data_IF_413158384610
#
_entry.id   IF_413158384610
#
_cell.length_a   1.000
_cell.length_b   1.000
_cell.length_c   1.000
_cell.angle_alpha   90.00
_cell.angle_beta   90.00
_cell.angle_gamma   90.00
#
_symmetry.space_group_name_H-M   'P 1'
#
loop_
_entity.id
_entity.type
_entity.pdbx_description
1 polymer ?
#
# COMPACT_ATOMS: atom_id res chain seq x y z
N UNK A 1 -13.93 -20.62 -27.50
CA UNK A 1 -13.78 -19.53 -26.50
C UNK A 1 -12.60 -19.84 -25.82
N UNK A 2 -12.62 -20.65 -25.01
CA UNK A 2 -11.73 -20.56 -23.77
C UNK A 2 -10.07 -20.55 -24.04
N UNK A 3 -10.15 -21.55 -24.79
CA UNK A 3 -8.64 -21.45 -25.64
C UNK A 3 -8.23 -20.05 -26.26
N UNK A 4 -8.63 -19.70 -26.85
CA UNK A 4 -8.74 -18.13 -27.68
C UNK A 4 -7.84 -17.28 -26.28
N UNK A 5 -9.45 -17.51 -25.51
CA UNK A 5 -8.77 -16.63 -24.44
C UNK A 5 -7.57 -16.60 -23.69
N UNK A 6 -7.37 -17.70 -23.04
CA UNK A 6 -5.93 -18.28 -23.13
C UNK A 6 -4.79 -18.01 -23.84
N UNK A 7 -4.94 -18.46 -25.27
CA UNK A 7 -4.06 -17.66 -25.85
C UNK A 7 -3.63 -16.46 -25.76
N UNK A 8 -4.79 -15.72 -25.90
CA UNK A 8 -4.15 -14.55 -25.54
C UNK A 8 -3.56 -13.96 -24.34
N UNK A 9 -4.21 -14.41 -23.34
CA UNK A 9 -3.31 -13.72 -21.59
C UNK A 9 -2.38 -14.60 -21.58
N UNK A 10 -1.72 -15.77 -21.58
CA UNK A 10 -1.08 -16.56 -21.44
C UNK A 10 0.45 -15.65 -21.64
N UNK A 11 0.76 -15.64 -23.12
CA UNK A 11 1.84 -14.97 -23.15
C UNK A 11 2.53 -13.32 -22.17
N UNK A 12 1.45 -12.49 -22.28
CA UNK A 12 0.89 -11.28 -21.98
C UNK A 12 1.06 -11.43 -20.42
N UNK A 13 0.51 -12.41 -19.65
CA UNK A 13 1.25 -13.03 -18.09
C UNK A 13 2.63 -12.61 -17.76
N UNK A 14 2.98 -13.99 -19.03
CA UNK A 14 4.58 -13.81 -18.59
C UNK A 14 5.27 -12.71 -19.16
N UNK A 15 4.92 -11.91 -20.03
CA UNK A 15 5.41 -10.43 -20.42
C UNK A 15 5.37 -9.47 -19.03
N UNK A 16 4.19 -9.49 -18.55
CA UNK A 16 3.89 -8.74 -17.26
C UNK A 16 4.43 -9.16 -16.04
N UNK A 17 5.31 -10.18 -15.79
CA UNK A 17 5.67 -10.95 -14.57
C UNK A 17 7.34 -10.78 -14.92
N UNK A 18 7.59 -10.86 -16.19
CA UNK A 18 9.32 -10.42 -16.57
C UNK A 18 9.41 -9.01 -16.61
N UNK A 19 8.60 -8.16 -16.73
CA UNK A 19 9.06 -6.83 -16.80
C UNK A 19 8.77 -6.16 -15.63
N UNK A 20 8.45 -7.28 -14.31
CA UNK A 20 8.90 -6.40 -12.98
C UNK A 20 10.61 -7.42 -12.58
N UNK A 21 10.24 -8.54 -12.87
CA UNK A 21 11.37 -9.65 -12.27
C UNK A 21 12.58 -9.48 -12.67
N UNK A 22 12.84 -8.89 -14.15
CA UNK A 22 13.92 -9.01 -14.74
C UNK A 22 14.78 -7.46 -13.91
N UNK A 23 14.07 -6.47 -14.02
CA UNK A 23 15.08 -5.59 -13.40
C UNK A 23 14.87 -5.83 -11.94
N UNK A 24 14.01 -6.28 -11.35
CA UNK A 24 14.64 -6.87 -9.67
C UNK A 24 15.83 -7.99 -9.62
N UNK A 25 15.73 -8.44 -10.99
CA UNK A 25 17.10 -9.68 -10.83
C UNK A 25 18.17 -8.28 -11.20
N UNK A 26 18.00 -7.49 -11.65
CA UNK A 26 19.56 -7.04 -12.36
C UNK A 26 19.85 -6.41 -11.08
N UNK A 27 18.89 -5.50 -10.18
CA UNK A 27 19.47 -5.07 -9.45
C UNK A 27 19.78 -5.72 -7.71
N UNK A 28 18.87 -7.14 -7.55
CA UNK A 28 19.80 -8.18 -6.48
C UNK A 28 21.05 -8.67 -7.09
N UNK A 29 21.50 -9.06 -8.00
CA UNK A 29 22.70 -8.92 -9.04
C UNK A 29 23.54 -8.01 -8.00
N UNK A 30 23.12 -6.79 -8.71
CA UNK A 30 24.51 -6.03 -8.51
C UNK A 30 24.25 -5.55 -7.15
N UNK A 31 23.21 -5.86 -6.30
CA UNK A 31 23.45 -5.67 -4.62
C UNK A 31 24.28 -6.44 -4.20
N UNK A 32 24.39 -8.10 -4.68
CA UNK A 32 25.04 -9.17 -4.11
C UNK A 32 26.98 -8.79 -4.45
N UNK A 33 26.44 -8.67 -6.08
CA UNK A 33 28.04 -8.59 -6.24
C UNK A 33 28.67 -7.60 -5.64
N UNK A 34 27.94 -6.21 -5.22
CA UNK A 34 28.82 -5.26 -4.56
C UNK A 34 28.70 -5.39 -3.24
N UNK A 35 28.14 -6.43 -2.07
CA UNK A 35 28.33 -6.77 -0.79
C UNK A 35 28.88 -7.67 -0.56
N UNK A 36 30.31 -8.22 -1.38
CA UNK A 36 31.38 -8.54 -1.12
C UNK A 36 31.25 -10.27 -0.99
N UNK A 37 29.85 -11.20 -1.53
CA UNK A 37 30.08 -12.46 -0.53
C UNK A 37 30.92 -13.01 -1.58
N UNK A 38 31.99 -13.41 -0.71
CA UNK A 38 32.81 -14.92 -0.82
C UNK A 38 32.87 -16.39 -1.44
N UNK A 39 31.58 -16.58 -1.12
CA UNK A 39 31.04 -17.84 -1.31
C UNK A 39 29.44 -18.76 -1.57
N UNK A 40 29.00 -16.89 -2.04
CA UNK A 40 27.69 -17.45 -2.50
C UNK A 40 27.34 -17.82 -3.78
N UNK A 41 26.07 -18.64 -4.34
CA UNK A 41 25.72 -18.71 -5.40
C UNK A 41 24.94 -17.96 -6.09
N UNK A 42 24.86 -17.91 -7.68
CA UNK A 42 24.22 -17.19 -8.33
C UNK A 42 22.72 -17.30 -8.37
N UNK A 43 22.32 -18.40 -7.82
CA UNK A 43 20.82 -19.04 -7.27
C UNK A 43 20.27 -17.79 -5.99
N UNK A 44 21.18 -17.27 -5.14
CA UNK A 44 21.04 -16.47 -4.40
C UNK A 44 20.28 -15.10 -4.43
N UNK A 45 21.08 -14.46 -5.39
CA UNK A 45 20.55 -13.17 -5.79
C UNK A 45 19.20 -13.60 -6.75
N UNK A 46 18.63 -14.64 -7.53
CA UNK A 46 18.00 -14.35 -8.15
C UNK A 46 16.68 -15.15 -7.11
N UNK A 47 16.99 -15.75 -6.33
CA UNK A 47 15.73 -16.20 -5.24
C UNK A 47 15.94 -14.60 -4.37
N UNK A 48 16.47 -14.25 -4.11
CA UNK A 48 15.96 -12.46 -3.68
C UNK A 48 15.51 -11.35 -4.19
N UNK A 49 15.84 -11.85 -5.79
CA UNK A 49 14.70 -11.11 -6.68
C UNK A 49 13.19 -11.27 -6.72
N UNK A 50 13.20 -12.49 -6.15
CA UNK A 50 12.02 -13.14 -6.64
C UNK A 50 11.14 -12.89 -5.01
N UNK A 51 12.15 -12.60 -3.71
CA UNK A 51 11.34 -12.56 -2.76
C UNK A 51 11.05 -10.64 -3.41
N UNK A 52 11.92 -10.11 -3.75
CA UNK A 52 11.44 -8.33 -4.11
C UNK A 52 10.54 -8.49 -5.05
N UNK A 53 10.29 -9.47 -5.99
CA UNK A 53 8.96 -9.57 -6.88
C UNK A 53 7.22 -9.75 -5.34
N UNK A 54 7.72 -10.97 -5.18
CA UNK A 54 6.31 -10.95 -3.95
C UNK A 54 6.18 -9.86 -3.19
N UNK A 55 7.51 -9.07 -2.34
CA UNK A 55 6.82 -8.24 -1.45
C UNK A 55 6.67 -7.08 -2.40
N UNK A 56 6.70 -6.84 -3.32
CA UNK A 56 5.73 -6.20 -4.32
C UNK A 56 4.56 -6.12 -4.44
N UNK A 57 3.79 -7.48 -4.43
CA UNK A 57 2.75 -7.72 -4.60
C UNK A 57 1.91 -7.84 -2.40
N UNK A 58 2.70 -7.21 -1.98
CA UNK A 58 1.82 -7.42 -0.22
C UNK A 58 1.97 -9.12 -0.22
N UNK A 59 2.72 -9.47 -0.31
CA UNK A 59 2.48 -11.13 0.19
C UNK A 59 3.63 -10.80 1.23
N UNK A 60 3.42 -11.40 2.77
CA UNK A 60 4.41 -11.16 3.82
C UNK A 60 5.44 -12.91 3.98
N UNK A 61 6.06 -12.18 4.50
CA UNK A 61 7.31 -13.88 4.95
C UNK A 61 7.78 -13.45 6.39
N UNK A 62 6.95 -15.26 7.19
CA UNK A 62 7.75 -15.55 8.26
C UNK A 62 9.19 -15.74 8.15
N UNK A 63 9.97 -15.30 8.97
CA UNK A 63 11.33 -15.64 9.24
C UNK A 63 11.67 -16.40 10.69
N UNK A 64 13.03 -17.22 9.84
CA UNK A 64 13.70 -18.06 11.14
C UNK A 64 15.12 -17.75 10.84
N UNK A 65 15.60 -16.76 11.65
CA UNK A 65 17.14 -16.09 11.58
C UNK A 65 17.58 -16.84 12.63
N UNK A 66 17.70 -18.31 12.62
CA UNK A 66 19.05 -19.09 13.63
C UNK A 66 18.15 -19.34 14.69
N UNK A 67 19.25 -20.42 15.16
CA UNK A 67 18.75 -21.00 16.75
C UNK A 67 18.41 -20.38 18.05
N UNK A 68 19.01 -18.72 18.55
CA UNK A 68 18.56 -18.81 19.02
C UNK A 68 17.04 -17.09 18.96
N UNK A 69 17.16 -16.72 17.88
CA UNK A 69 16.06 -16.39 17.60
C UNK A 69 14.56 -16.39 17.65
N UNK A 70 13.95 -15.11 18.13
CA UNK A 70 12.13 -15.91 18.10
C UNK A 70 11.86 -15.57 16.23
N UNK A 71 10.56 -16.43 15.93
CA UNK A 71 10.12 -16.46 15.04
C UNK A 71 9.54 -14.89 14.32
N UNK A 72 10.41 -14.34 13.38
CA UNK A 72 10.15 -12.88 12.69
C UNK A 72 9.27 -12.92 11.95
N UNK A 73 8.46 -11.93 11.49
CA UNK A 73 7.35 -11.46 10.74
C UNK A 73 7.42 -10.47 9.95
N UNK A 74 7.67 -10.47 9.01
CA UNK A 74 7.80 -8.96 7.83
C UNK A 74 6.22 -8.77 7.04
N UNK A 75 5.62 -8.20 7.77
CA UNK A 75 4.51 -7.54 6.74
C UNK A 75 3.66 -6.38 6.12
N UNK A 76 5.19 -5.68 6.98
CA UNK A 76 4.79 -4.14 6.81
C UNK A 76 5.85 -3.97 5.37
N UNK A 77 5.05 -4.11 4.33
CA UNK A 77 5.59 -3.81 2.90
C UNK A 77 5.70 -2.44 2.40
N UNK A 78 6.30 -2.13 1.41
CA UNK A 78 5.98 -0.63 1.03
C UNK A 78 5.33 -0.73 -0.17
N UNK A 79 3.81 0.20 0.16
CA UNK A 79 2.71 0.40 -0.58
C UNK A 79 3.35 0.75 -2.04
N UNK A 80 4.01 1.95 -2.12
CA UNK A 80 4.86 1.81 -3.55
C UNK A 80 5.05 1.52 -4.53
N UNK A 81 5.40 0.08 -3.57
CA UNK A 81 5.89 -0.87 -4.63
C UNK A 81 4.79 -1.32 -5.40
N UNK A 82 3.75 -1.31 -5.22
CA UNK A 82 2.23 -1.86 -5.83
C UNK A 82 2.02 -1.02 -7.23
N UNK A 83 2.79 0.02 -7.42
CA UNK A 83 2.68 0.72 -8.71
C UNK A 83 3.50 -0.24 -9.68
N UNK A 84 4.29 -1.16 -9.40
CA UNK A 84 4.52 -1.69 -10.82
C UNK A 84 3.72 -2.97 -10.92
N UNK A 85 3.18 -3.79 -9.77
CA UNK A 85 2.31 -4.48 -10.85
C UNK A 85 1.40 -4.30 -11.00
N UNK A 86 0.49 -2.81 -10.77
CA UNK A 86 -0.51 -2.49 -11.17
C UNK A 86 -0.25 -1.88 -12.74
N UNK A 87 0.90 -1.36 -12.83
CA UNK A 87 1.77 -0.94 -14.35
C UNK A 87 1.55 -2.37 -15.38
N UNK A 88 2.47 -2.79 -15.04
CA UNK A 88 2.59 -4.62 -15.39
C UNK A 88 1.13 -4.86 -15.39
N UNK A 89 0.19 -5.49 -14.99
CA UNK A 89 -0.88 -5.99 -15.06
C UNK A 89 -2.18 -4.67 -15.64
N UNK A 90 -2.18 -4.08 -15.96
CA UNK A 90 -2.82 -2.95 -16.67
C UNK A 90 -1.86 -2.64 -18.45
N UNK A 91 -0.81 -2.94 -18.55
CA UNK A 91 -0.50 -3.04 -19.50
C UNK A 91 -0.58 -4.65 -20.24
N UNK A 92 -0.20 -5.69 -19.32
CA UNK A 92 -0.36 -6.43 -19.87
C UNK A 92 -2.02 -7.50 -20.40
N UNK A 93 -3.22 -7.04 -19.13
CA UNK A 93 -4.32 -6.98 -19.70
C UNK A 93 -4.99 -6.27 -21.11
N UNK A 94 -3.87 -5.14 -21.39
CA UNK A 94 -4.62 -4.14 -22.40
C UNK A 94 -4.29 -5.07 -23.83
N UNK A 95 -3.00 -5.42 -24.01
CA UNK A 95 -2.33 -5.94 -24.85
C UNK A 95 -3.06 -7.55 -25.03
N UNK A 96 -3.64 -7.98 -23.70
CA UNK A 96 -4.30 -9.22 -23.90
C UNK A 96 -5.94 -8.52 -24.75
N UNK A 97 -6.71 -7.57 -24.49
CA UNK A 97 -7.70 -7.59 -24.95
C UNK A 97 -7.66 -7.25 -26.43
N UNK A 98 -6.48 -6.02 -26.58
CA UNK A 98 -6.13 -5.66 -28.01
C UNK A 98 -6.13 -7.21 -29.18
N UNK A 99 -5.44 -8.45 -28.88
CA UNK A 99 -5.13 -9.75 -29.41
C UNK A 99 -6.60 -10.48 -29.53
N UNK A 100 -7.94 -10.06 -28.69
CA UNK A 100 -9.00 -10.47 -28.04
C UNK A 100 -10.23 -9.53 -29.55
N UNK A 101 -9.02 -8.85 -30.72
CA UNK A 101 -9.72 -7.90 -31.57
C UNK A 101 -10.48 -6.98 -30.99
N UNK A 102 -10.91 -6.73 -29.50
CA UNK A 102 -11.55 -5.83 -28.98
C UNK A 102 -13.08 -6.73 -28.50
N UNK A 103 -13.18 -7.86 -28.65
CA UNK A 103 -14.49 -8.50 -28.74
C UNK A 103 -14.80 -8.50 -26.97
N UNK A 104 -16.16 -7.76 -26.98
CA UNK A 104 -16.68 -7.10 -25.72
C UNK A 104 -17.06 -8.45 -25.02
N UNK A 105 -17.14 -9.42 -25.74
CA UNK A 105 -17.97 -11.18 -25.19
C UNK A 105 -16.47 -11.60 -24.31
N UNK A 106 -15.41 -11.47 -24.63
CA UNK A 106 -14.36 -12.22 -24.45
C UNK A 106 -13.36 -10.91 -23.23
N UNK A 107 -13.78 -10.35 -23.13
CA UNK A 107 -13.13 -9.02 -21.70
C UNK A 107 -13.33 -9.71 -20.45
N UNK A 108 -14.43 -10.37 -20.26
CA UNK A 108 -14.42 -10.73 -18.74
C UNK A 108 -13.99 -12.03 -18.63
N UNK A 109 -13.88 -13.04 -19.41
CA UNK A 109 -12.83 -14.21 -19.14
C UNK A 109 -11.87 -13.83 -19.34
N UNK A 110 -11.21 -12.83 -20.08
CA UNK A 110 -9.74 -12.47 -20.49
C UNK A 110 -9.40 -11.85 -19.12
N UNK A 111 -10.10 -11.10 -18.41
CA UNK A 111 -9.69 -10.84 -17.14
C UNK A 111 -9.54 -11.34 -15.90
N UNK A 112 -10.27 -12.74 -15.88
CA UNK A 112 -10.25 -13.65 -14.70
C UNK A 112 -9.40 -14.57 -15.20
N UNK A 113 -9.12 -15.00 -16.46
CA UNK A 113 -8.04 -16.13 -16.91
C UNK A 113 -6.51 -15.30 -16.99
N UNK A 114 -6.73 -14.35 -17.19
CA UNK A 114 -5.11 -13.29 -16.74
C UNK A 114 -5.31 -13.14 -15.34
N UNK A 115 -5.34 -13.01 -14.89
CA UNK A 115 -5.59 -12.72 -13.04
C UNK A 115 -5.66 -13.91 -12.43
N UNK A 116 -6.04 -15.22 -12.56
CA UNK A 116 -5.71 -16.29 -12.22
C UNK A 116 -4.46 -16.65 -12.55
N UNK A 117 -3.74 -16.61 -14.01
CA UNK A 117 -2.68 -17.18 -14.22
C UNK A 117 -1.77 -16.19 -13.60
N UNK A 118 -1.87 -15.42 -13.68
CA UNK A 118 -0.85 -14.03 -12.51
C UNK A 118 -0.24 -14.58 -11.42
N UNK A 119 -1.64 -14.74 -10.45
CA UNK A 119 -2.14 -15.66 -8.94
C UNK A 119 -1.04 -16.64 -8.63
N UNK A 120 -1.73 -17.48 -10.00
CA UNK A 120 -0.85 -19.02 -10.13
C UNK A 120 0.66 -18.98 -10.41
N UNK A 121 1.21 -17.43 -10.93
CA UNK A 121 2.31 -17.41 -10.72
C UNK A 121 3.41 -17.35 -9.72
N UNK A 122 2.42 -16.05 -8.48
CA UNK A 122 2.50 -15.78 -7.74
C UNK A 122 2.89 -16.70 -6.55
N UNK A 123 1.63 -17.38 -6.75
CA UNK A 123 1.97 -18.85 -5.54
C UNK A 123 3.01 -19.66 -5.85
N UNK A 124 3.10 -20.28 -7.52
CA UNK A 124 4.23 -20.52 -7.70
C UNK A 124 6.21 -20.80 -7.06
N UNK A 125 5.75 -19.23 -7.12
CA UNK A 125 6.90 -18.36 -7.00
C UNK A 125 7.06 -18.03 -5.47
N UNK A 126 6.20 -17.87 -4.83
CA UNK A 126 6.26 -17.90 -3.25
C UNK A 126 6.64 -19.63 -2.60
N UNK A 127 6.31 -20.88 -3.11
CA UNK A 127 6.47 -22.06 -2.62
C UNK A 127 7.90 -22.16 -3.38
N UNK A 128 8.31 -21.74 -4.34
CA UNK A 128 9.65 -22.25 -5.00
C UNK A 128 10.40 -21.43 -4.23
N UNK A 129 10.14 -20.08 -3.94
CA UNK A 129 11.30 -19.48 -3.36
C UNK A 129 11.65 -19.58 -1.80
N UNK A 130 11.00 -20.29 -0.87
CA UNK A 130 11.03 -20.87 0.20
C UNK A 130 12.45 -21.14 0.33
N UNK A 131 13.02 -20.88 2.03
CA UNK A 131 13.84 -21.38 2.40
C UNK A 131 13.96 -21.53 3.70
N UNK A 132 14.36 -22.65 4.99
CA UNK A 132 14.85 -22.83 6.02
C UNK A 132 14.14 -21.08 6.81
N UNK A 133 14.88 -20.11 6.10
CA UNK A 133 15.48 -18.92 6.69
C UNK A 133 13.73 -17.98 6.67
N UNK A 134 13.70 -18.13 5.06
CA UNK A 134 12.63 -17.18 4.55
C UNK A 134 11.39 -17.69 4.03
N UNK A 135 10.06 -17.60 3.95
CA UNK A 135 9.09 -18.44 4.30
C UNK A 135 8.18 -17.17 3.71
N UNK A 136 7.74 -16.89 2.33
CA UNK A 136 6.74 -16.62 1.36
C UNK A 136 5.08 -17.44 2.43
N UNK A 137 4.33 -16.09 2.95
CA UNK A 137 3.39 -16.31 3.21
C UNK A 137 2.26 -17.30 2.28
N UNK A 138 2.19 -18.38 1.64
CA UNK A 138 1.74 -18.44 -0.03
C UNK A 138 0.22 -18.61 -0.42
N UNK A 139 -0.43 -18.54 0.88
CA UNK A 139 -1.94 -18.23 0.38
C UNK A 139 -2.58 -16.49 -0.11
N UNK A 140 -1.45 -16.23 0.61
CA UNK A 140 -1.45 -14.42 0.15
C UNK A 140 -1.57 -14.26 -1.42
N UNK A 141 -0.85 -15.20 -2.00
CA UNK A 141 -0.69 -15.09 -3.14
C UNK A 141 -2.20 -15.51 -4.20
N UNK A 142 -3.31 -15.81 -3.66
CA UNK A 142 -4.30 -16.12 -4.09
C UNK A 142 -5.31 -15.26 -3.34
N UNK A 143 -5.37 -14.75 -1.92
CA UNK A 143 -6.51 -14.14 -1.19
C UNK A 143 -5.95 -12.51 -1.39
N UNK A 144 -4.77 -12.27 -1.75
CA UNK A 144 -4.66 -10.97 -1.88
C UNK A 144 -4.25 -11.00 -3.83
N UNK A 145 -3.29 -11.20 -4.19
CA UNK A 145 -3.18 -10.73 -5.74
C UNK A 145 -4.36 -11.23 -6.66
N UNK A 146 -5.23 -12.12 -6.36
CA UNK A 146 -6.03 -12.43 -7.62
C UNK A 146 -7.36 -11.57 -7.39
N UNK A 147 -7.80 -11.04 -6.08
CA UNK A 147 -8.71 -9.83 -6.34
C UNK A 147 -8.41 -8.83 -6.45
N UNK A 148 -6.75 -8.26 -6.47
CA UNK A 148 -5.97 -7.23 -6.39
C UNK A 148 -5.54 -7.08 -8.18
N UNK A 149 -5.64 -8.43 -8.87
CA UNK A 149 -5.34 -8.25 -9.99
C UNK A 149 -7.07 -8.30 -11.10
N UNK A 150 -7.82 -8.72 -10.50
CA UNK A 150 -9.07 -8.32 -10.66
C UNK A 150 -9.43 -6.82 -11.30
N UNK A 151 -9.40 -6.60 -9.57
CA UNK A 151 -9.85 -4.94 -10.06
C UNK A 151 -9.04 -4.18 -10.15
N UNK A 152 -7.71 -4.20 -10.68
CA UNK A 152 -6.37 -3.82 -11.29
C UNK A 152 -7.02 -3.80 -12.68
N UNK A 153 -7.66 -5.10 -13.14
CA UNK A 153 -7.76 -5.26 -15.15
C UNK A 153 -9.08 -5.17 -15.19
N UNK A 154 -9.58 -4.59 -14.14
CA UNK A 154 -11.16 -4.15 -14.38
C UNK A 154 -11.25 -2.58 -15.12
N UNK A 155 -9.85 -1.98 -14.59
CA UNK A 155 -9.50 -0.76 -15.26
C UNK A 155 -9.03 -0.22 -16.09
N UNK A 156 -8.98 -1.55 -17.12
CA UNK A 156 -8.91 -1.20 -18.72
C UNK A 156 -9.69 -1.84 -19.89
N UNK A 157 -9.68 -1.30 -20.83
CA UNK A 157 -10.53 -2.01 -22.06
C UNK A 157 -11.62 -1.46 -22.10
N UNK A 158 -12.29 -1.38 -21.44
CA UNK A 158 -14.09 -0.45 -21.00
C UNK A 158 -13.44 1.26 -20.75
N UNK A 159 -14.18 2.00 -21.20
CA UNK A 159 -14.75 3.59 -20.38
C UNK A 159 -15.39 2.77 -19.54
N UNK A 160 -15.71 1.59 -18.88
CA UNK A 160 -16.64 1.02 -17.58
C UNK A 160 -16.62 2.44 -16.78
N UNK A 161 -17.78 3.00 -17.19
CA UNK A 161 -18.57 4.05 -16.07
C UNK A 161 -18.57 3.17 -14.62
N UNK A 162 -17.06 3.75 -13.79
CA UNK A 162 -16.87 3.60 -12.57
C UNK A 162 -18.31 4.16 -11.58
N UNK A 163 -19.18 3.21 -10.93
CA UNK A 163 -20.26 3.69 -10.12
C UNK A 163 -19.89 4.97 -10.00
N UNK A 164 -20.73 5.92 -10.42
CA UNK A 164 -20.47 7.50 -9.12
C UNK A 164 -20.12 7.00 -8.06
N UNK A 165 -20.69 6.30 -7.50
CA UNK A 165 -20.32 5.85 -5.62
C UNK A 165 -18.90 5.54 -5.25
N UNK A 166 -18.47 4.96 -6.50
CA UNK A 166 -17.04 4.09 -6.57
C UNK A 166 -15.85 5.40 -6.81
N UNK A 167 -16.08 6.48 -8.05
CA UNK A 167 -15.57 7.69 -7.81
C UNK A 167 -15.71 8.81 -7.18
N UNK A 168 -16.59 8.96 -6.24
CA UNK A 168 -16.76 9.98 -5.32
C UNK A 168 -16.54 9.51 -4.08
N UNK A 169 -16.31 8.53 -3.76
CA UNK A 169 -15.35 7.96 -2.81
C UNK A 169 -14.02 7.59 -2.70
N UNK A 170 -13.38 6.96 -3.89
CA UNK A 170 -12.46 6.73 -4.14
C UNK A 170 -11.59 8.52 -4.24
N UNK A 171 -12.26 9.26 -4.78
CA UNK A 171 -12.03 10.76 -4.71
C UNK A 171 -11.99 11.51 -3.37
N UNK A 172 -12.49 11.00 -2.51
CA UNK A 172 -12.52 12.11 -1.29
C UNK A 172 -11.41 11.33 -0.71
N UNK A 173 -10.79 9.80 -0.26
CA UNK A 173 -9.83 9.08 0.08
C UNK A 173 -8.27 9.48 -0.58
N UNK A 174 -8.50 9.80 -1.96
CA UNK A 174 -7.40 10.56 -2.61
C UNK A 174 -7.12 11.91 -2.15
N UNK A 175 -8.18 12.48 -1.95
CA UNK A 175 -8.06 14.51 -1.43
C UNK A 175 -7.15 14.11 0.12
N UNK A 176 -7.95 13.14 1.33
CA UNK A 176 -7.43 12.52 2.74
C UNK A 176 -6.18 12.07 2.68
N UNK A 177 -5.48 11.58 1.75
CA UNK A 177 -3.71 11.10 1.53
C UNK A 177 -3.41 11.90 0.77
N UNK A 178 -3.76 12.71 -0.36
CA UNK A 178 -2.93 13.76 -0.48
C UNK A 178 -2.44 15.26 0.24
N UNK A 179 -3.42 15.28 0.97
CA UNK A 179 -3.38 16.14 2.36
C UNK A 179 -2.39 15.58 3.06
N UNK A 180 -2.13 14.89 3.71
CA UNK A 180 -1.28 13.83 3.98
C UNK A 180 0.10 13.75 3.83
N UNK A 181 0.13 13.71 2.26
CA UNK A 181 1.11 13.53 1.92
C UNK A 181 2.08 14.90 1.60
N UNK A 182 1.53 16.30 1.39
CA UNK A 182 1.57 17.70 2.13
C UNK A 182 2.30 17.82 2.72
N UNK A 183 1.37 17.45 4.15
CA UNK A 183 2.11 17.49 5.53
C UNK A 183 2.94 16.84 5.49
N UNK A 184 2.92 15.54 5.25
CA UNK A 184 4.43 14.41 5.45
C UNK A 184 5.40 15.18 4.57
N UNK A 185 5.59 15.96 3.63
CA UNK A 185 6.67 16.90 2.61
C UNK A 185 6.71 17.65 3.81
N UNK A 186 6.06 18.43 4.22
CA UNK A 186 6.47 19.80 4.99
C UNK A 186 7.04 19.38 6.14
N UNK A 187 6.47 18.05 6.85
CA UNK A 187 7.83 17.71 7.97
C UNK A 187 8.91 16.98 7.39
N UNK A 188 9.28 16.47 6.35
CA UNK A 188 10.38 15.94 5.97
C UNK A 188 11.23 17.60 5.50
N UNK A 189 10.86 18.31 4.96
CA UNK A 189 11.80 19.67 4.88
C UNK A 189 12.09 20.11 6.30
N UNK A 190 10.83 20.11 6.89
CA UNK A 190 11.03 20.96 8.47
C UNK A 190 12.89 20.20 8.87
N UNK A 191 12.41 18.92 9.12
CA UNK A 191 13.36 17.95 9.58
C UNK A 191 14.52 17.51 8.77
N UNK A 192 14.87 18.45 8.14
CA UNK A 192 15.75 17.51 7.01
C UNK A 192 16.87 17.59 7.28
N UNK A 193 17.73 18.16 8.46
CA UNK A 193 18.68 17.79 9.42
C UNK A 193 18.97 16.58 10.27
N UNK A 194 17.12 15.80 10.56
CA UNK A 194 17.07 14.87 11.07
C UNK A 194 17.30 13.45 9.74
N UNK A 195 16.68 13.65 8.94
CA UNK A 195 16.95 12.77 7.66
C UNK A 195 18.42 12.39 7.33
N UNK A 196 18.97 13.79 7.20
CA UNK A 196 20.21 13.44 7.08
C UNK A 196 21.56 12.61 7.86
N UNK A 197 20.83 13.04 9.14
CA UNK A 197 21.61 12.48 10.49
C UNK A 197 21.40 10.83 10.29
N UNK A 198 20.46 10.87 10.44
CA UNK A 198 19.96 9.25 10.27
C UNK A 198 20.02 8.46 9.24
N UNK A 199 20.10 8.97 7.87
CA UNK A 199 20.93 8.47 6.82
C UNK A 199 22.30 8.35 6.97
N UNK A 200 23.27 9.31 7.40
CA UNK A 200 24.62 9.32 7.95
C UNK A 200 25.10 7.95 8.67
N UNK A 201 23.62 7.41 9.59
CA UNK A 201 24.53 6.43 10.91
C UNK A 201 23.93 5.30 10.30
N UNK A 202 23.50 4.96 9.19
CA UNK A 202 23.46 3.55 8.22
C UNK A 202 24.87 3.94 7.35
N UNK A 203 25.87 4.83 7.34
CA UNK A 203 26.79 5.06 6.31
C UNK A 203 26.64 3.86 4.94
N UNK A 204 25.80 4.82 4.35
CA UNK A 204 25.36 3.91 2.45
C UNK A 204 25.93 4.06 1.80
N UNK A 205 27.01 3.42 1.67
CA UNK A 205 27.82 3.79 0.34
C UNK A 205 27.16 4.22 -0.75
N UNK A 206 27.34 4.28 -1.93
CA UNK A 206 26.57 5.34 -3.35
C UNK A 206 25.79 3.96 -3.66
N UNK A 207 25.75 2.94 -3.69
CA UNK A 207 24.84 1.86 -4.48
C UNK A 207 23.72 2.06 -3.06
N UNK A 208 24.54 1.56 -2.09
CA UNK A 208 23.38 1.14 -0.66
C UNK A 208 22.69 2.74 -0.42
N UNK A 209 23.14 3.78 -0.81
CA UNK A 209 22.44 4.90 -0.44
C UNK A 209 21.25 5.47 -1.52
N UNK A 210 21.98 5.13 -2.83
CA UNK A 210 20.58 4.93 -3.92
C UNK A 210 19.79 3.85 -3.52
N UNK A 211 19.98 2.79 -3.01
CA UNK A 211 18.86 1.96 -2.87
C UNK A 211 17.99 2.13 -1.73
N UNK A 212 18.88 2.64 -0.38
CA UNK A 212 17.98 3.49 0.42
C UNK A 212 17.57 4.68 0.65
N UNK A 213 17.40 5.21 -0.56
CA UNK A 213 16.82 6.34 -1.39
C UNK A 213 15.63 5.81 -2.16
N UNK A 214 15.57 4.66 -2.90
CA UNK A 214 14.59 3.80 -3.24
C UNK A 214 13.62 3.60 -2.37
N UNK A 215 14.12 2.60 -1.45
CA UNK A 215 13.22 2.15 -0.06
C UNK A 215 12.77 3.32 0.44
N UNK A 216 12.82 4.12 0.78
CA UNK A 216 12.52 5.37 1.39
C UNK A 216 11.42 5.96 0.45
N UNK A 217 11.23 6.07 -0.88
CA UNK A 217 10.57 6.67 -1.71
C UNK A 217 9.20 5.53 -1.82
N UNK A 218 9.36 4.05 -1.76
CA UNK A 218 8.33 2.91 -1.90
C UNK A 218 7.84 3.21 -0.24
N UNK A 219 8.20 3.37 0.81
CA UNK A 219 7.79 3.47 1.92
C UNK A 219 7.02 4.74 1.77
N UNK A 220 7.16 5.59 1.25
CA UNK A 220 6.19 7.26 1.44
C UNK A 220 4.79 6.57 1.70
N UNK A 221 4.18 5.73 0.46
CA UNK A 221 2.94 5.74 0.75
C UNK A 221 2.08 5.54 1.98
N UNK A 222 3.04 4.30 2.56
CA UNK A 222 3.10 3.67 4.17
C UNK A 222 2.70 5.29 5.18
N UNK A 223 4.13 5.76 5.08
CA UNK A 223 4.04 7.11 5.77
C UNK A 223 2.79 8.11 5.77
N UNK A 224 2.30 8.68 4.32
CA UNK A 224 1.06 9.35 4.41
C UNK A 224 0.13 8.89 4.84
N UNK A 225 0.01 7.41 5.56
CA UNK A 225 -1.31 6.61 5.68
C UNK A 225 -1.38 6.83 7.33
N UNK A 226 0.19 6.43 7.52
CA UNK A 226 -0.30 6.85 8.86
C UNK A 226 0.23 8.65 9.43
N UNK A 227 0.60 9.37 8.50
CA UNK A 227 0.45 10.70 8.59
C UNK A 227 -1.12 11.48 8.60
N UNK A 228 -2.13 10.24 7.91
CA UNK A 228 -3.54 10.25 7.98
C UNK A 228 -4.15 10.13 9.61
N UNK A 229 -3.58 8.73 9.78
CA UNK A 229 -3.82 8.28 11.09
C UNK A 229 -3.63 9.21 12.65
N UNK A 230 -2.18 9.83 12.28
CA UNK A 230 -2.08 10.97 13.04
C UNK A 230 -3.07 12.15 13.52
N UNK A 231 -3.38 12.59 12.08
CA UNK A 231 -4.61 13.70 11.98
C UNK A 231 -5.90 13.36 12.22
N UNK A 232 -5.82 11.72 11.95
CA UNK A 232 -7.62 11.31 12.32
C UNK A 232 -7.27 11.15 13.94
N UNK A 233 -6.53 11.45 14.91
CA UNK A 233 -6.29 11.50 16.23
C UNK A 233 -6.11 9.81 16.62
N UNK A 234 -6.23 8.79 15.60
CA UNK A 234 -5.77 7.56 16.23
C UNK A 234 -4.34 7.16 16.26
N UNK A 235 -3.12 7.83 15.26
CA UNK A 235 -1.47 7.85 15.69
C UNK A 235 -1.51 6.11 14.39
N UNK A 236 -0.19 5.70 15.12
CA UNK A 236 0.23 4.57 14.96
C UNK A 236 1.75 4.49 15.80
N UNK A 237 2.35 3.28 15.38
CA UNK A 237 3.49 2.46 15.95
C UNK A 237 4.34 2.71 15.47
N UNK A 238 5.76 2.91 15.92
CA UNK A 238 7.02 2.51 15.36
C UNK A 238 7.59 1.62 15.81
N UNK A 239 6.63 0.09 16.28
CA UNK A 239 7.44 -0.56 17.06
C UNK A 239 6.32 -1.10 18.04
N UNK A 240 6.87 -2.46 18.95
CA UNK A 240 6.40 -2.90 19.90
C UNK A 240 5.56 -1.66 21.27
N UNK A 241 4.36 -1.49 21.76
CA UNK A 241 4.33 -0.73 22.51
C UNK A 241 4.39 0.46 22.60
N UNK A 242 4.79 0.97 21.24
CA UNK A 242 4.53 2.51 20.55
C UNK A 242 3.71 3.52 20.06
N UNK A 243 3.74 4.54 20.54
CA UNK A 243 2.25 4.99 19.87
C UNK A 243 2.49 6.29 19.67
N UNK A 244 2.44 6.78 18.53
CA UNK A 244 2.75 8.39 18.15
C UNK A 244 1.37 8.80 17.70
N UNK A 245 0.80 9.43 18.47
CA UNK A 245 -0.79 10.00 18.27
C UNK A 245 -0.23 11.62 18.67
N UNK A 246 -1.26 12.52 18.34
CA UNK A 246 -1.76 13.82 19.07
C UNK A 246 -1.55 14.14 20.61
N UNK A 247 -2.21 12.82 21.05
CA UNK A 247 -2.65 13.33 22.73
C UNK A 247 -1.91 12.10 23.15
N UNK A 248 -1.12 11.52 23.15
CA UNK A 248 -0.05 10.06 23.50
C UNK A 248 0.96 9.91 22.09
N UNK A 249 2.24 10.24 23.29
CA UNK A 249 3.84 10.05 22.27
C UNK A 249 4.47 9.05 23.18
N UNK A 250 4.79 8.05 23.20
CA UNK A 250 5.54 7.08 23.67
C UNK A 250 6.36 6.53 22.36
N UNK A 251 7.66 6.78 22.33
CA UNK A 251 8.60 6.50 21.39
C UNK A 251 10.29 6.68 22.12
N UNK A 252 10.72 5.54 22.87
CA UNK A 252 12.02 5.32 23.54
C UNK A 252 13.19 5.48 22.90
N UNK A 253 13.17 4.88 21.39
CA UNK A 253 14.25 5.06 20.43
C UNK A 253 13.23 4.99 18.91
N UNK A 254 13.84 5.54 18.11
CA UNK A 254 13.50 6.11 16.96
C UNK A 254 14.84 5.31 15.83
N UNK A 255 14.15 4.60 14.67
CA UNK A 255 14.47 3.40 14.18
C UNK A 255 15.56 4.02 13.22
N UNK A 256 16.94 3.73 13.05
CA UNK A 256 17.86 4.69 11.90
C UNK A 256 17.07 4.23 10.48
N UNK A 257 15.54 5.24 10.43
CA UNK A 257 15.23 4.31 9.38
C UNK A 257 14.94 6.70 8.62
N UNK A 258 15.59 6.70 7.63
CA UNK A 258 15.45 8.44 7.20
C UNK A 258 14.26 8.88 7.00
N UNK A 259 13.42 8.17 6.43
CA UNK A 259 11.79 8.82 6.46
C UNK A 259 11.64 9.00 8.18
N UNK A 260 11.49 8.31 9.03
CA UNK A 260 11.28 9.19 10.53
C UNK A 260 11.57 10.10 11.28
N UNK A 261 12.75 10.39 10.12
CA UNK A 261 12.70 12.19 10.18
C UNK A 261 11.98 13.09 10.24
N UNK A 262 10.82 12.75 9.73
CA UNK A 262 9.45 13.21 9.87
C UNK A 262 8.47 13.25 11.10
N UNK A 263 8.76 12.41 12.59
CA UNK A 263 8.07 11.99 13.42
C UNK A 263 7.73 13.25 14.13
N UNK A 264 7.14 13.44 14.65
CA UNK A 264 6.75 14.78 15.69
C UNK A 264 7.82 14.47 17.09
N UNK A 265 7.84 15.58 17.21
CA UNK A 265 9.21 15.23 18.34
C UNK A 265 8.16 15.25 19.79
N UNK A 266 6.51 16.13 19.88
CA UNK A 266 5.99 15.96 21.06
C UNK A 266 4.64 15.80 20.80
N UNK A 267 4.08 15.34 21.95
CA UNK A 267 2.51 15.48 21.76
C UNK A 267 1.90 17.05 21.43
N UNK A 268 1.23 17.45 20.33
CA UNK A 268 0.51 18.52 19.99
C UNK A 268 -1.17 18.43 19.82
N UNK A 269 -2.00 19.27 20.90
CA UNK A 269 -3.80 18.92 20.37
C UNK A 269 -3.52 19.84 19.16
N UNK A 270 -2.97 20.84 18.57
CA UNK A 270 -3.07 21.52 17.48
C UNK A 270 -3.35 20.51 16.39
N UNK A 271 -2.60 19.22 16.39
CA UNK A 271 -2.45 18.51 15.41
C UNK A 271 -3.81 17.79 15.42
N UNK A 272 -5.05 18.12 16.19
CA UNK A 272 -6.48 17.11 16.52
C UNK A 272 -7.39 18.36 15.32
N UNK A 273 -6.80 19.58 15.15
CA UNK A 273 -7.64 19.92 13.99
C UNK A 273 -7.62 19.39 12.68
N UNK A 274 -6.67 18.20 12.67
CA UNK A 274 -6.56 16.88 11.40
C UNK A 274 -8.05 16.19 11.56
N UNK A 275 -8.97 16.39 12.78
CA UNK A 275 -10.11 15.49 12.93
C UNK A 275 -11.16 16.41 12.51
N UNK A 276 -11.14 17.78 12.19
CA UNK A 276 -12.20 18.60 11.72
C UNK A 276 -11.64 18.66 10.02
N UNK A 277 -10.79 18.05 9.44
CA UNK A 277 -10.56 18.16 7.99
C UNK A 277 -11.23 17.03 7.44
N UNK A 278 -10.97 15.64 8.27
CA UNK A 278 -11.68 14.75 7.77
C UNK A 278 -13.26 14.78 8.03
N UNK A 279 -13.49 15.72 8.73
CA UNK A 279 -15.09 15.48 9.07
C UNK A 279 -15.57 16.60 7.81
N UNK A 280 -14.76 17.45 7.58
CA UNK A 280 -15.26 18.32 6.55
C UNK A 280 -15.59 17.45 5.62
N UNK A 281 -14.06 16.47 5.09
CA UNK A 281 -14.57 15.73 3.57
C UNK A 281 -15.62 14.90 3.59
N UNK A 282 -16.13 14.25 4.98
CA UNK A 282 -18.03 13.98 5.04
C UNK A 282 -18.88 15.03 4.51
N UNK A 283 -18.34 16.14 4.94
CA UNK A 283 -19.50 17.27 4.48
C UNK A 283 -19.56 17.22 3.01
N UNK A 284 -17.95 17.17 2.25
CA UNK A 284 -17.79 17.86 1.31
C UNK A 284 -18.02 16.40 0.01
N UNK A 285 -18.23 15.27 0.87
CA UNK A 285 -19.02 13.96 -0.01
C UNK A 285 -20.22 14.38 -0.13
N UNK A 286 -20.97 14.90 1.10
CA UNK A 286 -22.60 14.94 0.40
C UNK A 286 -22.53 16.37 -0.36
N UNK A 287 -21.63 16.89 -0.56
CA UNK A 287 -22.28 17.81 -1.28
C UNK A 287 -21.54 18.03 -2.79
N UNK A 288 -21.21 17.17 -3.23
CA UNK A 288 -20.59 16.43 -4.44
C UNK A 288 -21.84 15.23 -5.11
N UNK A 289 -22.50 14.90 -3.92
CA UNK A 289 -23.67 14.01 -4.02
C UNK A 289 -24.82 14.68 -3.66
N UNK A 290 -25.40 15.41 -3.54
CA UNK A 290 -26.59 15.93 -3.04
C UNK A 290 -27.62 16.19 -4.25
N UNK A 291 -26.72 16.79 -5.44
CA UNK A 291 -28.03 16.72 -6.43
C UNK A 291 -28.67 15.05 -7.40
N UNK A 292 -27.46 14.14 -6.59
CA UNK A 292 -27.91 12.81 -7.24
C UNK A 292 -28.56 11.73 -6.11
N UNK A 293 -28.96 10.68 -6.28
CA UNK A 293 -29.39 9.76 -5.68
C UNK A 293 -28.89 9.79 -4.53
N UNK A 294 -29.57 9.35 -3.27
CA UNK A 294 -29.53 9.10 -2.09
C UNK A 294 -28.49 7.63 -2.36
N UNK A 295 -28.88 6.52 -2.77
CA UNK A 295 -28.24 5.44 -3.13
C UNK A 295 -26.56 5.76 -3.47
N UNK A 296 -26.34 6.78 -4.45
CA UNK A 296 -24.82 7.18 -4.88
C UNK A 296 -24.08 8.08 -3.25
N UNK A 297 -24.26 8.88 -2.93
CA UNK A 297 -23.88 8.98 -1.44
C UNK A 297 -23.59 7.57 -0.46
N UNK A 298 -24.41 6.88 -0.04
CA UNK A 298 -24.37 5.66 0.75
C UNK A 298 -23.29 4.89 -0.31
N UNK A 299 -23.07 4.68 -1.45
CA UNK A 299 -22.36 3.80 -2.29
C UNK A 299 -20.70 4.43 -2.09
N UNK A 300 -20.77 5.81 -2.39
CA UNK A 300 -19.46 6.53 -1.75
C UNK A 300 -18.71 6.09 -0.67
N UNK A 301 -19.69 6.50 0.35
CA UNK A 301 -19.86 6.59 1.51
C UNK A 301 -19.02 4.90 2.16
N UNK A 302 -19.26 3.67 1.16
CA UNK A 302 -19.36 2.34 1.90
C UNK A 302 -17.94 2.11 1.15
N UNK A 303 -17.56 2.76 -0.01
CA UNK A 303 -16.14 2.83 -1.04
C UNK A 303 -15.43 3.80 -0.30
N UNK A 304 -15.18 4.81 0.58
CA UNK A 304 -14.46 5.79 0.83
C UNK A 304 -13.93 4.52 2.19
N UNK A 305 -14.97 4.37 2.82
CA UNK A 305 -14.53 3.02 4.00
C UNK A 305 -13.90 1.55 4.03
N UNK A 306 -14.39 1.23 3.11
CA UNK A 306 -13.35 0.12 1.97
C UNK A 306 -12.05 0.36 1.84
N UNK A 307 -12.29 1.51 0.87
CA UNK A 307 -11.03 1.97 0.48
C UNK A 307 -9.42 2.44 2.02
N UNK A 308 -10.25 2.55 2.94
CA UNK A 308 -9.76 3.44 3.97
C UNK A 308 -9.15 2.06 4.93
N UNK A 309 -9.87 1.18 4.68
CA UNK A 309 -9.59 -0.55 5.44
C UNK A 309 -8.61 -0.61 4.79
N UNK A 310 -8.31 -0.94 3.58
CA UNK A 310 -7.94 -1.36 2.27
C UNK A 310 -6.47 -0.61 3.03
N UNK A 311 -6.40 0.36 3.00
CA UNK A 311 -4.94 1.33 2.72
C UNK A 311 -4.44 1.51 4.21
N UNK A 312 -5.35 1.46 5.17
CA UNK A 312 -4.87 0.82 6.61
C UNK A 312 -4.26 -0.52 7.17
N UNK A 313 -5.36 -1.20 6.42
CA UNK A 313 -4.42 -2.88 6.56
C UNK A 313 -3.16 -3.13 6.24
N UNK A 314 -3.27 -2.46 4.66
CA UNK A 314 -1.76 -2.79 3.90
C UNK A 314 -0.64 -1.35 4.17
N UNK A 315 -0.53 -0.32 5.36
CA UNK A 315 0.04 0.37 5.80
C UNK A 315 0.32 -0.26 7.38
N UNK A 316 0.19 -1.38 7.22
CA UNK A 316 0.76 -1.48 8.87
C UNK A 316 0.61 -3.15 8.82
N UNK A 317 1.72 -3.50 9.90
CA UNK A 317 2.30 -5.24 9.79
C UNK A 317 3.56 -5.01 10.78
N UNK A 318 4.06 -5.89 10.87
CA UNK A 318 5.88 -6.66 11.74
C UNK A 318 6.99 -6.21 10.45
N UNK A 319 7.91 -5.51 11.32
CA UNK A 319 9.39 -5.79 10.36
C UNK A 319 10.31 -6.45 11.45
N UNK A 320 10.24 -7.91 11.23
CA UNK A 320 11.38 -8.74 11.08
C UNK A 320 11.48 -9.03 12.45
N UNK A 321 11.07 -8.19 13.68
CA UNK A 321 11.84 -8.74 15.32
C UNK A 321 10.56 -8.61 16.05
N UNK A 322 10.39 -9.01 17.06
CA UNK A 322 9.26 -8.86 17.86
C UNK A 322 9.12 -7.37 18.79
N UNK A 323 10.66 -6.80 18.82
CA UNK A 323 10.56 -5.03 19.03
C UNK A 323 9.79 -4.30 18.14
N UNK A 324 9.89 -5.01 16.97
CA UNK A 324 9.03 -4.42 15.54
C UNK A 324 8.12 -5.19 15.50
N UNK A 325 6.91 -5.49 16.12
CA UNK A 325 5.81 -6.53 15.91
C UNK A 325 4.72 -5.68 15.35
N UNK A 326 5.12 -4.63 15.90
CA UNK A 326 3.69 -3.28 15.14
C UNK A 326 4.47 -2.23 14.63
N UNK A 327 4.19 -2.10 13.27
CA UNK A 327 4.39 -0.58 12.73
C UNK A 327 3.33 -0.40 11.69
N UNK A 328 2.97 1.26 11.66
CA UNK A 328 1.93 1.64 11.02
C UNK A 328 0.82 2.09 11.91
N UNK A 329 -0.30 1.59 11.30
CA UNK A 329 -1.50 2.31 11.61
C UNK A 329 -2.26 1.12 12.25
N UNK A 330 -2.67 1.43 13.25
CA UNK A 330 -3.96 -0.03 13.83
C UNK A 330 -4.86 0.17 12.80
N UNK A 331 -5.11 -1.37 12.14
CA UNK A 331 -5.97 -0.67 10.98
C UNK A 331 -7.53 -0.82 11.14
N UNK A 332 -8.10 -1.55 12.33
CA UNK A 332 -9.45 -1.54 12.64
C UNK A 332 -9.66 -0.13 13.30
N UNK A 333 -8.82 0.80 14.22
CA UNK A 333 -8.93 2.09 15.16
C UNK A 333 -8.66 2.71 14.24
N UNK A 334 -7.89 2.74 12.91
CA UNK A 334 -8.14 3.71 11.79
C UNK A 334 -8.89 3.78 10.98
N UNK A 335 -9.62 2.53 10.86
CA UNK A 335 -10.70 2.58 9.66
C UNK A 335 -12.46 2.78 10.34
N UNK A 336 -12.65 2.54 11.56
CA UNK A 336 -13.31 3.15 12.36
C UNK A 336 -13.56 4.98 13.00
N UNK A 337 -12.10 5.10 13.24
CA UNK A 337 -12.16 6.67 13.29
C UNK A 337 -12.63 7.42 11.94
N UNK A 338 -11.93 7.08 10.73
CA UNK A 338 -12.08 7.54 9.67
C UNK A 338 -13.95 7.74 9.00
N UNK A 339 -14.39 6.58 9.54
CA UNK A 339 -16.07 5.99 9.18
C UNK A 339 -16.81 6.90 10.09
N UNK A 340 -16.23 7.10 11.16
CA UNK A 340 -17.02 8.00 12.76
C UNK A 340 -16.51 9.52 11.65
N UNK A 341 -15.54 9.82 11.42
CA UNK A 341 -15.39 11.09 11.15
C UNK A 341 -16.15 12.16 9.83
N UNK A 342 -15.85 10.81 8.93
CA UNK A 342 -16.85 11.25 7.72
C UNK A 342 -18.25 11.14 7.65
N UNK A 343 -18.57 10.06 8.37
CA UNK A 343 -20.64 9.51 9.12
C UNK A 343 -20.81 10.92 9.46
N UNK A 344 -19.95 11.74 10.76
CA UNK A 344 -20.04 12.86 11.15
C UNK A 344 -20.36 14.40 10.24
N UNK A 345 -19.29 13.93 9.57
CA UNK A 345 -19.66 15.29 8.42
C UNK A 345 -20.85 15.16 7.61
N UNK A 346 -21.07 13.63 6.87
CA UNK A 346 -22.25 13.56 6.41
C UNK A 346 -23.43 14.17 7.10
N UNK A 347 -23.60 13.58 8.24
CA UNK A 347 -24.92 13.60 8.68
C UNK A 347 -24.85 15.76 9.57
N UNK A 348 -24.21 16.05 9.71
CA UNK A 348 -23.57 17.56 9.59
C UNK A 348 -24.28 18.33 8.86
N UNK A 349 -23.89 17.92 7.65
CA UNK A 349 -24.15 18.76 6.13
C UNK A 349 -25.51 18.30 6.05
N UNK A 350 -26.55 16.75 6.02
CA UNK A 350 -27.68 16.71 5.77
C UNK A 350 -28.69 17.39 6.74
N UNK A 351 -28.07 17.58 8.10
CA UNK A 351 -28.99 18.09 8.95
C UNK A 351 -28.89 19.59 9.40
N UNK A 352 -27.57 20.26 9.17
CA UNK A 352 -26.79 21.50 10.01
C UNK A 352 -28.33 22.17 8.71
N UNK A 353 -28.55 22.51 7.50
CA UNK A 353 -29.53 23.52 6.83
C UNK A 353 -31.05 23.10 7.77
N UNK A 354 -31.27 21.89 8.14
CA UNK A 354 -32.72 22.03 8.70
C UNK A 354 -32.72 22.89 10.22
N UNK A 355 -31.64 22.16 11.18
CA UNK A 355 -32.02 23.38 12.07
C UNK A 355 -31.78 24.96 12.13
N UNK A 356 -31.05 25.80 11.20
CA UNK A 356 -30.89 26.67 10.74
C UNK A 356 -32.60 27.78 10.15
N UNK A 357 -32.91 26.73 9.73
CA UNK A 357 -34.42 26.86 8.91
C UNK A 357 -35.91 26.66 9.70
N UNK A 358 -35.34 26.66 10.72
CA UNK A 358 -36.53 25.90 11.86
C UNK A 358 -36.53 27.26 13.12
N UNK A 359 -36.03 28.55 13.36
CA UNK A 359 -35.45 30.22 13.63
C UNK A 359 -36.40 30.93 12.19
#
# INVERSE_FOLDING_TARGET
MVLRVLGAAFPQVLRSIAWLLLPTSFIALIAWSTAGSATGNTGDPLRAALWIWIGSHQIPFDLNLGSSAVAGHLSYLPLGALVFPILAIRNGISRTVDRLDGDTSLIAPARVAFSFLYSTFALLASIFSKTDEVIPVWYFAFIYVFPFALITSATVARRTSLGQGFLFGSRIIALLLGISAIALGIALLINVEMVKNLTLVLQPGIFGGFLLLLLNILYLPNAIVSTLAYFSGVGFAVGSQTIVSPISFDLDKIPAMPILGALPKNESLISLLGVCVVVFAGALLVSWTVELKQKVLVQSFIVAVLISAFVGYSASGALITEAMSAVGTSPWKFTAAITLQLGLGALLAIYGPRMFKRT
#
